data_IF_149664102497
#
_entry.id   IF_149664102497
#
_cell.length_a   1.000
_cell.length_b   1.000
_cell.length_c   1.000
_cell.angle_alpha   90.00
_cell.angle_beta   90.00
_cell.angle_gamma   90.00
#
_symmetry.space_group_name_H-M   'P 1'
#
loop_
_entity.id
_entity.type
_entity.pdbx_description
1 polymer ?
#
# COMPACT_ATOMS: atom_id res chain seq x y z
N UNK A 1 -19.38 10.53 22.20
CA UNK A 1 -19.27 9.20 21.43
C UNK A 1 -18.06 8.93 21.05
N UNK A 2 -16.89 8.53 21.97
CA UNK A 2 -15.15 8.91 22.05
C UNK A 2 -15.03 7.80 21.24
N UNK A 3 -14.18 8.10 19.65
CA UNK A 3 -13.36 7.33 18.52
C UNK A 3 -11.95 6.43 19.22
N UNK A 4 -12.44 5.93 20.27
CA UNK A 4 -11.03 4.52 20.80
C UNK A 4 -10.76 3.47 20.01
N UNK A 5 -9.85 3.74 19.50
CA UNK A 5 -8.70 2.56 19.65
C UNK A 5 -8.74 1.62 18.11
N UNK A 6 -8.46 2.25 16.69
CA UNK A 6 -7.93 1.23 15.74
C UNK A 6 -6.64 1.48 15.97
N UNK A 7 -6.00 2.37 16.92
CA UNK A 7 -4.57 1.89 16.91
C UNK A 7 -3.63 0.55 17.43
N UNK A 8 -4.50 -0.44 17.48
CA UNK A 8 -3.96 -1.71 18.21
C UNK A 8 -3.30 -2.50 17.16
N UNK A 9 -3.54 -3.02 15.60
CA UNK A 9 -2.99 -4.24 14.79
C UNK A 9 -2.37 -3.53 13.48
N UNK A 10 -2.07 -2.55 13.67
CA UNK A 10 -0.66 -1.89 12.80
C UNK A 10 0.70 -1.58 13.50
N UNK A 11 2.03 -1.12 13.10
CA UNK A 11 3.05 -1.01 13.71
C UNK A 11 2.37 0.72 13.43
N UNK A 12 2.24 1.79 14.86
CA UNK A 12 2.04 2.87 15.03
C UNK A 12 2.26 4.16 13.78
N UNK A 13 2.80 3.77 13.26
CA UNK A 13 3.80 4.58 12.47
C UNK A 13 2.99 4.09 10.70
N UNK A 14 2.74 2.99 10.53
CA UNK A 14 2.07 2.86 9.65
C UNK A 14 0.35 2.85 9.43
N UNK A 15 -0.25 3.06 10.65
CA UNK A 15 -1.82 3.90 10.10
C UNK A 15 -2.04 4.31 8.91
N UNK A 16 -1.13 5.68 8.63
CA UNK A 16 -1.58 6.19 7.79
C UNK A 16 -1.97 5.17 6.58
N UNK A 17 -1.45 4.22 6.05
CA UNK A 17 -1.85 2.95 5.26
C UNK A 17 -3.61 2.45 4.95
N UNK A 18 -3.75 2.69 6.30
CA UNK A 18 -5.14 1.72 6.65
C UNK A 18 -6.35 2.94 5.66
N UNK A 19 -7.05 2.29 5.17
CA UNK A 19 -8.35 2.80 4.53
C UNK A 19 -8.82 2.40 3.11
N UNK A 20 -9.42 2.87 2.58
CA UNK A 20 -9.93 3.02 1.38
C UNK A 20 -9.55 3.53 -0.36
N UNK A 21 -8.53 2.77 -1.02
CA UNK A 21 -7.41 3.27 -1.67
C UNK A 21 -7.59 2.83 -3.22
N UNK A 22 -7.38 4.00 -4.09
CA UNK A 22 -7.09 3.77 -5.84
C UNK A 22 -5.99 3.35 -5.99
N UNK A 23 -5.83 1.75 -6.39
CA UNK A 23 -4.74 1.97 -7.13
C UNK A 23 -4.33 1.85 -8.82
N UNK A 24 -3.55 2.97 -9.18
CA UNK A 24 -2.98 3.08 -10.71
C UNK A 24 -1.80 3.09 -11.24
N UNK A 25 -1.21 1.48 -11.69
CA UNK A 25 -0.07 1.13 -11.92
C UNK A 25 0.15 2.04 -12.96
N UNK A 26 1.55 2.96 -12.69
CA UNK A 26 2.35 3.49 -13.57
C UNK A 26 3.19 2.94 -14.64
N UNK A 27 4.09 1.42 -13.94
CA UNK A 27 4.30 1.19 -15.36
C UNK A 27 3.29 0.01 -16.04
N UNK A 28 3.53 0.61 -17.47
CA UNK A 28 2.65 -0.37 -18.39
C UNK A 28 3.65 -1.92 -18.84
N UNK A 29 4.07 -2.41 -17.86
CA UNK A 29 4.71 -3.53 -17.51
C UNK A 29 3.81 -4.97 -16.99
N UNK A 30 3.14 -5.77 -17.70
CA UNK A 30 2.36 -6.66 -17.23
C UNK A 30 0.95 -6.83 -17.03
N UNK A 31 0.30 -6.13 -17.44
CA UNK A 31 -0.94 -6.75 -17.33
C UNK A 31 -2.04 -6.21 -16.19
N UNK A 32 -2.08 -5.99 -15.61
CA UNK A 32 -2.30 -4.42 -15.17
C UNK A 32 -2.93 -3.20 -15.92
N UNK A 33 -3.95 -2.96 -16.37
CA UNK A 33 -4.56 -1.96 -17.11
C UNK A 33 -5.71 -1.30 -16.38
N UNK A 34 -5.47 0.32 -15.87
CA UNK A 34 -6.72 0.68 -15.21
C UNK A 34 -6.76 0.80 -13.70
N UNK A 35 -7.07 1.46 -13.17
CA UNK A 35 -7.20 1.77 -11.56
C UNK A 35 -8.46 0.00 -10.91
N UNK A 36 -7.66 -0.13 -10.17
CA UNK A 36 -8.23 -1.07 -9.41
C UNK A 36 -8.95 -0.28 -7.46
N UNK A 37 -9.89 -0.19 -7.28
CA UNK A 37 -9.98 -0.10 -5.47
C UNK A 37 -9.92 -1.33 -4.85
N UNK A 38 -9.18 -0.84 -3.58
CA UNK A 38 -9.00 -2.21 -2.74
C UNK A 38 -9.54 -1.24 -1.37
N UNK A 39 -9.21 -1.65 -0.20
CA UNK A 39 -9.85 -1.48 1.26
C UNK A 39 -8.07 -2.04 2.17
N UNK A 40 -7.49 -1.37 2.54
CA UNK A 40 -6.05 -2.09 3.02
C UNK A 40 -6.83 -1.93 4.67
N UNK A 41 -6.75 -2.74 5.61
CA UNK A 41 -6.93 -2.90 6.83
C UNK A 41 -5.84 -3.58 7.54
N UNK A 42 -5.28 -3.66 8.79
CA UNK A 42 -4.63 -4.42 9.77
C UNK A 42 -5.45 -5.59 10.10
N UNK A 43 -4.70 -6.23 9.94
CA UNK A 43 -4.61 -7.67 10.49
C UNK A 43 -3.99 -8.51 11.40
N UNK A 44 -5.01 -9.41 12.30
CA UNK A 44 -3.91 -9.92 13.26
C UNK A 44 -4.17 -11.28 12.89
N UNK A 45 -3.20 -12.40 12.13
CA UNK A 45 -3.53 -13.78 12.48
C UNK A 45 -3.34 -14.29 13.69
N UNK A 46 -3.96 -15.23 13.94
CA UNK A 46 -4.07 -16.00 14.97
C UNK A 46 -3.05 -16.97 14.98
N UNK A 47 -3.09 -18.11 14.17
CA UNK A 47 -2.49 -19.08 14.29
C UNK A 47 -2.74 -19.69 12.71
N UNK A 48 -1.59 -20.04 12.01
CA UNK A 48 -1.37 -20.68 10.69
C UNK A 48 -1.78 -20.11 9.47
N UNK A 49 -1.78 -18.39 9.23
CA UNK A 49 -2.15 -17.94 7.79
C UNK A 49 -1.02 -17.88 7.01
N UNK A 50 -1.41 -18.78 5.81
CA UNK A 50 -0.98 -19.31 4.69
C UNK A 50 0.06 -19.63 4.76
N UNK A 51 0.35 -20.32 5.95
CA UNK A 51 1.79 -20.97 5.30
C UNK A 51 3.25 -20.42 5.33
N UNK A 52 3.52 -18.98 5.89
CA UNK A 52 4.54 -18.59 6.04
C UNK A 52 5.01 -18.66 7.52
N UNK A 53 6.23 -18.83 6.75
CA UNK A 53 7.36 -19.22 8.51
C UNK A 53 6.95 -17.74 9.71
N UNK A 54 5.97 -16.67 9.76
CA UNK A 54 6.34 -15.80 10.44
C UNK A 54 5.59 -16.49 11.66
N UNK A 55 5.99 -15.70 12.51
CA UNK A 55 5.23 -16.31 14.19
C UNK A 55 4.10 -16.09 14.36
N UNK A 56 2.95 -16.47 15.04
CA UNK A 56 1.62 -16.43 15.22
C UNK A 56 1.54 -14.95 15.57
N UNK A 57 0.46 -14.59 15.74
CA UNK A 57 0.16 -12.87 16.50
C UNK A 57 0.79 -11.93 15.43
N UNK A 58 1.64 -12.32 14.25
CA UNK A 58 2.77 -10.95 13.69
C UNK A 58 1.35 -10.35 13.12
N UNK A 59 1.72 -9.32 12.94
CA UNK A 59 0.76 -8.21 12.55
C UNK A 59 0.75 -8.00 11.44
N UNK A 60 -0.35 -7.89 10.10
CA UNK A 60 -0.08 -7.92 9.21
C UNK A 60 -1.12 -7.01 8.44
N UNK A 61 -1.33 -6.50 7.11
CA UNK A 61 -1.88 -5.41 6.40
C UNK A 61 -2.74 -7.00 5.52
N UNK A 62 -4.28 -6.47 5.74
CA UNK A 62 -5.08 -7.27 4.98
C UNK A 62 -5.61 -6.39 3.77
N UNK A 63 -4.78 -6.38 2.35
CA UNK A 63 -5.15 -5.97 0.66
C UNK A 63 -6.88 -6.79 0.45
N UNK A 64 -7.74 -5.91 0.48
CA UNK A 64 -9.44 -6.49 -0.04
C UNK A 64 -9.43 -5.75 -1.40
N UNK A 65 -9.87 -6.59 -2.52
CA UNK A 65 -10.30 -5.89 -3.62
C UNK A 65 -11.47 -6.90 -4.07
N UNK A 66 -12.33 -6.41 -4.64
CA UNK A 66 -13.87 -7.44 -5.18
C UNK A 66 -13.45 -8.60 -4.22
N UNK A 67 -13.46 -9.66 -5.01
CA UNK A 67 -13.62 -11.14 -4.12
C UNK A 67 -12.37 -11.69 -3.55
N UNK A 68 -11.61 -10.58 -3.88
CA UNK A 68 -9.93 -10.90 -3.29
C UNK A 68 -9.38 -10.32 -2.04
N UNK A 69 -8.52 -11.58 -1.73
CA UNK A 69 -8.24 -11.19 -0.18
C UNK A 69 -6.24 -11.60 0.09
N UNK A 70 -5.67 -10.59 -0.01
CA UNK A 70 -4.20 -10.60 0.33
C UNK A 70 -3.94 -10.30 1.49
N UNK A 71 -2.79 -11.13 2.01
CA UNK A 71 -2.41 -10.86 3.87
C UNK A 71 -0.50 -10.30 3.16
N UNK A 72 -0.91 -9.64 3.42
CA UNK A 72 0.63 -8.60 3.45
C UNK A 72 1.83 -8.40 4.69
N UNK A 73 2.74 -9.07 5.31
CA UNK A 73 3.62 -8.46 6.46
C UNK A 73 4.60 -7.41 6.01
N UNK A 74 4.45 -6.20 6.30
CA UNK A 74 5.02 -4.75 6.04
C UNK A 74 6.01 -4.86 7.23
N UNK A 75 7.83 -4.58 6.76
CA UNK A 75 8.85 -4.26 7.66
C UNK A 75 9.20 -3.13 7.57
N UNK A 76 10.13 -1.94 8.06
CA UNK A 76 10.91 -0.71 8.04
C UNK A 76 12.04 -1.64 7.15
N UNK A 77 12.39 -0.84 5.81
CA UNK A 77 13.36 -1.17 5.78
C UNK A 77 14.72 -0.87 6.01
N UNK A 78 15.45 -1.89 5.76
CA UNK A 78 17.30 -1.58 6.31
C UNK A 78 17.83 -0.95 5.44
N UNK A 79 19.22 -0.33 6.57
CA UNK A 79 19.78 0.67 5.98
C UNK A 79 20.12 0.76 4.31
N UNK A 80 20.20 -0.28 4.17
CA UNK A 80 20.98 -0.80 2.80
C UNK A 80 19.72 -0.10 1.56
N UNK A 81 18.25 -0.64 1.83
CA UNK A 81 17.40 -0.79 1.07
C UNK A 81 17.04 0.78 0.75
N UNK A 82 17.52 1.42 2.29
CA UNK A 82 17.35 2.90 2.36
C UNK A 82 17.65 3.85 1.05
N UNK A 83 18.79 3.47 0.69
CA UNK A 83 19.76 4.01 -0.06
C UNK A 83 19.34 4.79 -1.60
N UNK A 84 18.42 3.67 -1.59
CA UNK A 84 17.88 4.54 -3.12
C UNK A 84 16.77 5.44 -2.89
N UNK A 85 16.27 5.48 -1.94
CA UNK A 85 14.92 6.71 -1.47
C UNK A 85 15.64 8.32 -1.45
N UNK A 86 14.72 8.93 -1.76
CA UNK A 86 15.10 10.21 -1.36
C UNK A 86 14.17 10.47 -0.32
N UNK A 87 15.31 11.50 0.79
CA UNK A 87 15.13 11.95 2.10
C UNK A 87 13.88 12.58 2.25
N UNK A 88 12.92 12.28 3.33
CA UNK A 88 11.70 12.94 3.63
C UNK A 88 10.67 11.47 3.13
N UNK A 89 11.02 10.59 2.83
CA UNK A 89 10.29 9.48 2.32
C UNK A 89 10.51 8.40 3.31
N UNK A 90 9.43 7.52 3.83
CA UNK A 90 9.08 6.40 4.39
C UNK A 90 8.66 5.19 3.74
N UNK A 91 9.06 3.89 3.56
CA UNK A 91 8.72 3.23 3.14
C UNK A 91 8.99 2.07 4.18
N UNK A 92 7.73 1.13 3.96
CA UNK A 92 7.57 -0.25 4.15
C UNK A 92 7.77 -1.80 3.33
N UNK A 93 8.48 -2.44 3.32
CA UNK A 93 8.66 -3.81 2.51
C UNK A 93 7.87 -5.04 3.00
N UNK A 94 7.90 -5.42 1.82
CA UNK A 94 7.67 -7.03 1.81
C UNK A 94 8.51 -7.65 0.86
N UNK A 95 8.56 -9.46 1.03
CA UNK A 95 9.11 -10.36 0.43
C UNK A 95 8.77 -9.86 -1.45
N UNK A 96 7.99 -9.01 -1.64
CA UNK A 96 6.82 -8.91 -2.83
C UNK A 96 6.52 -7.64 -3.01
N UNK A 97 6.26 -6.78 -2.25
CA UNK A 97 5.42 -5.58 -2.47
C UNK A 97 6.84 -3.99 -1.50
N UNK A 98 6.53 -2.93 -1.89
CA UNK A 98 7.30 -1.65 -1.32
C UNK A 98 6.37 -0.85 -1.41
N UNK A 99 5.54 -0.67 0.26
CA UNK A 99 4.90 1.11 -0.27
C UNK A 99 5.15 1.98 0.94
N UNK A 100 5.10 2.89 0.37
CA UNK A 100 5.62 4.28 0.57
C UNK A 100 4.78 5.61 1.06
N UNK A 101 5.38 6.34 1.85
CA UNK A 101 4.49 8.04 2.15
C UNK A 101 5.68 8.85 2.32
N UNK A 102 5.42 9.87 1.50
CA UNK A 102 6.27 11.07 1.34
C UNK A 102 5.55 12.66 0.84
N UNK A 103 6.00 13.82 0.89
CA UNK A 103 5.46 14.80 0.02
C UNK A 103 4.88 14.65 -1.39
N UNK A 104 3.39 14.81 -1.24
CA UNK A 104 2.92 14.97 -3.05
C UNK A 104 3.85 15.58 -3.87
N UNK A 105 3.94 14.94 -5.31
CA UNK A 105 4.99 16.10 -5.89
C UNK A 105 6.25 15.58 -6.04
N UNK A 106 6.61 15.13 -5.47
CA UNK A 106 8.48 14.77 -5.08
C UNK A 106 8.45 13.24 -5.46
N UNK A 107 10.10 13.00 -6.23
CA UNK A 107 10.07 12.05 -6.33
C UNK A 107 10.49 11.28 -4.90
N UNK A 108 9.92 9.82 -4.99
CA UNK A 108 10.41 8.78 -3.76
C UNK A 108 11.51 8.09 -3.84
N UNK A 109 12.39 7.92 -5.37
CA UNK A 109 13.43 7.04 -5.89
C UNK A 109 14.48 8.15 -6.15
N UNK A 110 15.84 8.03 -6.25
CA UNK A 110 16.96 8.87 -6.63
C UNK A 110 16.94 8.52 -8.47
N UNK A 111 16.64 7.69 -8.44
CA UNK A 111 17.21 7.48 -10.07
C UNK A 111 15.97 6.64 -11.23
N UNK A 112 14.64 7.10 -10.19
CA UNK A 112 13.57 7.49 -11.51
C UNK A 112 12.77 8.57 -11.41
N UNK A 113 12.49 8.46 -13.06
CA UNK A 113 11.51 9.77 -12.66
C UNK A 113 10.33 9.90 -12.60
N UNK A 114 9.62 8.82 -11.76
CA UNK A 114 8.58 9.05 -11.19
C UNK A 114 8.46 9.63 -9.98
N UNK A 115 7.31 10.92 -10.19
CA UNK A 115 6.76 11.40 -9.38
C UNK A 115 5.52 11.16 -8.40
N UNK A 116 5.39 11.16 -7.31
CA UNK A 116 4.04 10.43 -7.09
C UNK A 116 3.13 11.85 -6.61
N UNK A 117 1.70 11.62 -7.27
CA UNK A 117 1.19 12.82 -7.41
C UNK A 117 0.13 12.94 -5.97
N UNK A 118 -0.09 11.94 -5.34
CA UNK A 118 -0.65 11.59 -3.87
C UNK A 118 0.27 11.76 -2.84
N UNK A 119 1.32 11.92 -2.79
CA UNK A 119 2.65 11.18 -1.56
C UNK A 119 2.29 10.06 -1.23
N UNK A 120 1.69 8.62 -1.94
CA UNK A 120 1.89 7.68 -1.90
C UNK A 120 2.03 6.37 -3.33
N UNK A 121 2.64 5.81 -2.87
CA UNK A 121 3.06 4.93 -4.06
C UNK A 121 3.45 3.53 -3.41
N UNK A 122 3.22 2.54 -4.16
CA UNK A 122 3.88 1.38 -3.97
C UNK A 122 4.84 0.80 -5.12
N UNK A 123 5.20 -0.29 -5.13
CA UNK A 123 5.87 -1.14 -5.91
C UNK A 123 5.72 -2.58 -5.91
N UNK A 124 5.26 -3.43 -6.84
CA UNK A 124 5.46 -5.03 -6.71
C UNK A 124 6.30 -5.23 -7.91
N UNK A 125 6.96 -6.28 -7.59
CA UNK A 125 7.89 -7.21 -8.37
C UNK A 125 7.66 -7.29 -9.56
N UNK A 126 5.89 -7.66 -10.40
CA UNK A 126 5.66 -8.36 -11.53
C UNK A 126 4.82 -7.12 -11.79
N UNK A 127 4.45 -5.82 -11.24
CA UNK A 127 3.80 -5.04 -11.77
C UNK A 127 4.74 -3.72 -12.27
N UNK A 128 5.58 -3.19 -10.96
CA UNK A 128 6.00 -2.18 -11.11
C UNK A 128 5.46 -0.87 -10.13
N UNK A 129 5.79 0.10 -10.78
CA UNK A 129 5.42 1.07 -9.70
C UNK A 129 3.84 1.46 -9.86
N UNK A 130 2.85 1.63 -8.36
CA UNK A 130 1.69 1.97 -8.50
C UNK A 130 1.56 3.35 -7.42
N UNK A 131 0.75 4.18 -8.01
CA UNK A 131 0.42 5.28 -7.63
C UNK A 131 -0.92 4.87 -6.53
N UNK A 132 -0.93 5.04 -4.90
CA UNK A 132 -1.74 4.71 -4.68
C UNK A 132 -2.59 6.22 -3.80
N UNK A 133 -4.24 6.69 -4.23
CA UNK A 133 -4.90 7.39 -4.34
C UNK A 133 -5.64 7.41 -3.24
N UNK A 134 -5.82 8.11 -1.93
CA UNK A 134 -6.83 7.73 -0.75
C UNK A 134 -8.00 8.13 -1.45
N UNK A 135 -9.28 7.28 -1.74
CA UNK A 135 -10.64 7.47 -1.76
C UNK A 135 -11.02 8.71 -1.18
N UNK A 136 -12.03 9.70 -1.98
CA UNK A 136 -12.55 10.69 -1.66
C UNK A 136 -13.96 10.43 -0.84
N UNK A 137 -14.59 9.43 -1.65
CA UNK A 137 -15.89 9.38 -1.33
C UNK A 137 -16.31 8.35 -0.49
N UNK A 138 -17.17 7.98 0.06
CA UNK A 138 -18.08 6.96 0.83
C UNK A 138 -17.44 5.60 0.17
N UNK A 139 -17.96 5.66 -1.45
CA UNK A 139 -17.89 4.34 -1.70
C UNK A 139 -16.66 4.40 -2.88
N UNK A 140 -15.45 4.39 -2.82
CA UNK A 140 -14.80 4.20 -3.47
C UNK A 140 -14.85 3.47 -4.57
N UNK A 141 -15.40 2.34 -4.99
CA UNK A 141 -15.99 1.80 -6.13
C UNK A 141 -17.16 2.48 -7.61
N UNK A 142 -17.70 3.88 -6.76
CA UNK A 142 -17.78 4.81 -7.42
C UNK A 142 -17.29 5.59 -8.10
N UNK A 143 -16.34 6.57 -7.38
CA UNK A 143 -14.88 6.81 -8.25
C UNK A 143 -14.19 6.03 -8.97
N UNK A 144 -13.94 4.69 -8.79
CA UNK A 144 -13.36 3.86 -9.89
C UNK A 144 -13.83 3.56 -10.99
N UNK A 145 -15.41 3.46 -10.81
CA UNK A 145 -15.97 3.39 -12.06
C UNK A 145 -16.12 5.04 -13.37
N UNK A 146 -15.99 6.10 -12.25
CA UNK A 146 -16.19 7.09 -13.29
C UNK A 146 -14.55 7.59 -13.61
N UNK A 147 -13.30 6.93 -12.95
CA UNK A 147 -11.96 6.52 -14.19
C UNK A 147 -12.20 5.67 -14.92
N UNK A 148 -12.93 4.61 -14.73
CA UNK A 148 -12.90 3.51 -16.20
C UNK A 148 -13.96 3.64 -16.99
N UNK A 149 -14.73 4.76 -17.06
CA UNK A 149 -15.86 5.28 -18.10
C UNK A 149 -15.20 5.55 -19.20
N UNK A 150 -13.95 6.30 -18.92
CA UNK A 150 -13.49 6.92 -20.11
C UNK A 150 -12.02 6.06 -20.67
#
# INVERSE_FOLDING_TARGET
TATLLLTACAQPEQSSLAGDWLLTPKDKTRGLTGSIAVNIAPFRCKTNCRGDNLPDNTRRWQLSGGNEKELTYLHNMSAQEKVGLNPGWQCYTSFFMRVCQGKPGTRPIVNEDYVSESGFFGSMMHVGIIELRRCQSENCQQELKAINTH
#
